data_IF_196047952920
#
_entry.id   IF_196047952920
#
_cell.length_a   1.000
_cell.length_b   1.000
_cell.length_c   1.000
_cell.angle_alpha   90.00
_cell.angle_beta   90.00
_cell.angle_gamma   90.00
#
_symmetry.space_group_name_H-M   'P 1'
#
loop_
_entity.id
_entity.type
_entity.pdbx_description
1 polymer ?
#
# COMPACT_ATOMS: atom_id res chain seq x y z
N UNK A 1 11.60 -1.48 2.61
CA UNK A 1 10.43 -1.50 3.14
C UNK A 1 9.69 -1.88 1.33
N UNK A 2 8.74 -2.27 1.40
CA UNK A 2 8.01 -2.68 0.33
C UNK A 2 6.71 -2.31 0.30
N UNK A 3 6.37 -1.70 -0.77
CA UNK A 3 4.54 -1.47 -0.96
C UNK A 3 4.18 -1.91 -2.21
N UNK A 4 2.79 -2.79 -2.36
CA UNK A 4 1.94 -3.20 -3.26
C UNK A 4 1.36 -2.07 -3.54
N UNK A 5 1.17 -0.83 -4.67
CA UNK A 5 -0.03 -0.30 -5.02
C UNK A 5 -1.36 -0.85 -5.91
N UNK A 6 -2.37 -0.45 -5.61
CA UNK A 6 -3.61 -0.88 -6.68
C UNK A 6 -4.29 0.31 -7.00
N UNK A 7 -4.45 1.10 -7.83
CA UNK A 7 -5.35 1.98 -8.23
C UNK A 7 -6.82 1.48 -8.57
N UNK A 8 -7.68 1.71 -7.22
CA UNK A 8 -8.88 1.41 -7.00
C UNK A 8 -9.98 2.56 -6.96
N UNK A 9 -11.03 1.76 -8.12
CA UNK A 9 -12.65 2.41 -7.80
C UNK A 9 -12.99 3.06 -6.36
N UNK A 10 -13.17 2.54 -5.43
CA UNK A 10 -13.26 2.19 -3.77
C UNK A 10 -12.25 1.21 -3.31
N UNK A 11 -12.26 1.07 -1.63
CA UNK A 11 -11.99 0.05 -1.25
C UNK A 11 -12.15 0.38 0.35
N UNK A 12 -12.01 -1.01 0.97
CA UNK A 12 -12.49 -0.77 2.61
C UNK A 12 -11.35 -1.86 3.34
N UNK A 13 -11.35 -1.40 4.52
CA UNK A 13 -11.20 -2.65 5.56
C UNK A 13 -11.55 -2.66 6.55
N UNK A 14 -12.76 -4.17 6.70
CA UNK A 14 -13.26 -4.18 7.75
C UNK A 14 -12.60 -5.45 8.85
N UNK A 15 -12.73 -5.17 10.19
CA UNK A 15 -12.28 -5.61 11.15
C UNK A 15 -13.56 -6.04 12.25
N UNK A 16 -14.30 -7.37 12.40
CA UNK A 16 -15.36 -8.25 13.05
C UNK A 16 -16.66 -7.24 12.52
N UNK A 17 -16.70 -7.26 11.09
CA UNK A 17 -17.82 -6.59 10.57
C UNK A 17 -18.02 -4.94 10.63
N UNK A 18 -16.86 -4.27 11.63
CA UNK A 18 -16.79 -2.73 11.16
C UNK A 18 -15.62 -2.18 10.21
N UNK A 19 -16.05 -1.44 9.61
CA UNK A 19 -15.44 -0.43 8.48
C UNK A 19 -14.69 0.10 9.31
N UNK A 20 -13.22 -0.07 9.54
CA UNK A 20 -12.06 0.95 10.58
C UNK A 20 -11.61 1.75 9.52
N UNK A 21 -11.43 1.57 7.55
CA UNK A 21 -10.82 2.80 6.85
C UNK A 21 -11.86 2.47 5.54
N UNK A 22 -12.34 3.65 4.94
CA UNK A 22 -12.55 3.22 3.44
C UNK A 22 -11.87 4.50 2.62
N UNK A 23 -12.29 4.21 1.31
CA UNK A 23 -12.04 4.93 -0.01
C UNK A 23 -13.35 4.70 -0.52
N UNK A 24 -14.33 5.95 -0.71
CA UNK A 24 -15.72 5.91 -1.64
C UNK A 24 -15.51 6.35 -2.87
N UNK A 25 -14.42 6.74 -3.16
CA UNK A 25 -13.80 7.19 -4.70
C UNK A 25 -12.45 6.91 -5.25
N UNK A 26 -12.34 7.13 -6.42
CA UNK A 26 -11.34 6.84 -7.01
C UNK A 26 -10.07 7.08 -6.21
N UNK A 27 -9.01 6.56 -5.73
CA UNK A 27 -7.65 6.54 -4.60
C UNK A 27 -6.59 5.02 -5.44
N UNK A 28 -5.87 4.67 -3.87
CA UNK A 28 -5.02 3.66 -4.44
C UNK A 28 -5.23 3.04 -2.60
N UNK A 29 -4.76 1.39 -2.93
CA UNK A 29 -4.54 0.91 -1.71
C UNK A 29 -3.18 0.67 -1.55
N UNK A 30 -2.68 1.19 -0.54
CA UNK A 30 -1.31 0.54 -0.09
C UNK A 30 -1.05 -0.49 0.46
N UNK A 31 -1.03 -1.66 0.16
CA UNK A 31 -0.47 -2.94 0.99
C UNK A 31 1.34 -2.21 1.52
N UNK A 32 1.67 -2.29 2.60
CA UNK A 32 3.18 -2.28 3.16
C UNK A 32 3.53 -3.27 4.09
N UNK A 33 4.72 -3.48 3.35
CA UNK A 33 5.43 -4.40 4.17
C UNK A 33 6.56 -3.82 4.58
N UNK A 34 6.92 -4.19 6.14
CA UNK A 34 8.15 -3.30 6.51
C UNK A 34 9.36 -4.65 6.98
N UNK A 35 10.33 -4.60 7.15
CA UNK A 35 11.55 -5.42 7.96
C UNK A 35 12.21 -5.04 8.16
N UNK A 36 13.53 -5.63 9.27
CA UNK A 36 14.26 -5.76 10.03
C UNK A 36 15.32 -4.00 9.74
N UNK A 37 15.99 -4.27 8.39
CA UNK A 37 16.42 -3.01 8.28
C UNK A 37 15.84 -1.91 7.78
N UNK A 38 14.70 -1.64 8.02
CA UNK A 38 14.04 -0.61 7.59
C UNK A 38 13.98 0.62 8.63
N UNK A 39 14.22 1.75 8.48
CA UNK A 39 13.98 2.95 9.35
C UNK A 39 13.80 4.19 8.51
N UNK A 40 13.89 5.25 9.08
CA UNK A 40 13.53 6.68 8.94
C UNK A 40 13.61 6.88 7.06
N UNK A 41 14.52 6.54 6.83
CA UNK A 41 14.83 6.80 5.21
C UNK A 41 14.19 6.17 4.36
N UNK A 42 13.68 4.53 4.84
CA UNK A 42 12.96 3.84 3.69
C UNK A 42 11.82 4.28 3.89
N UNK A 43 11.25 4.45 5.51
CA UNK A 43 9.84 5.05 5.34
C UNK A 43 9.78 6.55 3.94
N UNK A 44 10.40 7.70 4.75
CA UNK A 44 10.44 8.64 3.68
C UNK A 44 10.66 8.56 2.02
N UNK A 45 11.12 7.62 1.59
CA UNK A 45 11.22 6.91 0.46
C UNK A 45 9.83 6.20 -0.15
N UNK A 46 9.60 5.63 0.47
CA UNK A 46 8.42 4.70 0.16
C UNK A 46 6.96 5.53 0.29
N UNK A 47 6.78 6.63 1.43
CA UNK A 47 5.72 7.52 1.19
C UNK A 47 6.13 8.74 0.54
N UNK A 48 7.06 9.47 -0.14
CA UNK A 48 7.51 9.73 -1.61
C UNK A 48 6.62 9.44 -2.85
N UNK A 49 7.40 8.18 -2.55
CA UNK A 49 7.16 7.47 -3.88
C UNK A 49 6.10 6.97 -3.93
N UNK A 50 4.96 7.04 -2.91
CA UNK A 50 3.86 6.46 -2.97
C UNK A 50 3.05 7.89 -3.26
N UNK A 51 3.04 8.87 -2.87
CA UNK A 51 2.48 10.11 -2.99
C UNK A 51 2.42 10.74 -4.46
N UNK A 52 3.60 10.45 -4.79
CA UNK A 52 4.47 11.09 -6.18
C UNK A 52 3.65 10.12 -7.45
N UNK A 53 4.00 8.76 -7.41
CA UNK A 53 3.55 8.23 -8.72
C UNK A 53 2.43 8.46 -9.31
N UNK A 54 2.75 8.70 -10.62
CA UNK A 54 2.03 8.97 -11.87
C UNK A 54 0.78 7.48 -12.32
N UNK A 55 0.28 7.34 -11.20
CA UNK A 55 -0.34 6.38 -11.95
C UNK A 55 -2.10 6.33 -11.77
N UNK A 56 -2.42 7.13 -11.63
CA UNK A 56 -4.09 7.61 -11.75
C UNK A 56 -4.52 8.22 -13.18
N UNK A 57 -5.48 8.32 -13.25
CA UNK A 57 -5.78 8.96 -14.78
C UNK A 57 -5.24 9.80 -14.81
N UNK A 58 -5.02 10.41 -16.43
CA UNK A 58 -4.41 11.99 -16.69
C UNK A 58 -2.96 11.85 -16.21
N UNK A 59 -2.16 10.39 -16.04
CA UNK A 59 -1.01 10.40 -15.38
C UNK A 59 -1.10 11.38 -14.29
N UNK A 60 -1.91 11.46 -13.39
CA UNK A 60 -1.40 12.01 -11.89
C UNK A 60 -0.92 11.21 -10.95
N UNK A 61 -0.40 11.74 -9.60
CA UNK A 61 -0.17 11.28 -8.59
C UNK A 61 -1.25 11.13 -7.80
N UNK A 62 -1.37 10.64 -6.31
CA UNK A 62 -2.74 10.32 -5.58
C UNK A 62 -2.15 11.79 -4.82
N UNK A 63 -1.21 12.73 -5.00
CA UNK A 63 -0.80 13.81 -4.62
C UNK A 63 -1.63 14.76 -5.04
N UNK A 64 -1.19 15.26 -6.84
CA UNK A 64 -1.62 16.05 -7.42
C UNK A 64 -3.27 16.03 -7.38
N UNK A 65 -4.11 15.05 -7.65
CA UNK A 65 -5.22 14.69 -7.87
C UNK A 65 -5.91 14.87 -6.41
N UNK A 66 -5.17 15.14 -5.45
CA UNK A 66 -5.44 14.43 -3.96
C UNK A 66 -6.31 13.54 -3.74
N UNK A 67 -6.22 12.53 -3.84
CA UNK A 67 -6.83 11.35 -4.38
C UNK A 67 -6.08 10.45 -3.04
N UNK A 68 -7.37 9.80 -2.23
CA UNK A 68 -7.16 9.19 -1.04
C UNK A 68 -6.47 7.91 -1.45
N UNK A 69 -5.75 7.50 -0.07
CA UNK A 69 -4.63 6.03 -0.27
C UNK A 69 -5.37 5.75 1.25
N UNK A 70 -5.44 4.65 1.21
CA UNK A 70 -5.71 3.21 1.99
C UNK A 70 -4.87 2.73 2.57
N UNK A 71 -3.33 2.52 3.87
CA UNK A 71 -3.00 2.00 4.08
C UNK A 71 -2.60 0.93 4.42
N UNK A 72 -2.71 -0.25 4.27
CA UNK A 72 -3.02 -2.01 4.77
C UNK A 72 -1.57 -2.49 4.96
N UNK A 73 -1.10 -2.77 6.48
CA UNK A 73 -0.07 -3.46 7.00
C UNK A 73 -0.15 -4.74 6.45
N UNK A 74 0.78 -5.20 5.73
CA UNK A 74 0.92 -6.19 5.07
C UNK A 74 2.34 -7.48 5.11
N UNK A 75 2.58 -7.79 6.20
CA UNK A 75 3.88 -8.09 6.16
C UNK A 75 4.37 -9.50 5.14
N UNK A 76 3.17 -10.19 4.68
CA UNK A 76 3.09 -11.19 3.64
C UNK A 76 3.85 -10.72 2.41
N UNK A 77 4.62 -9.55 1.95
CA UNK A 77 5.51 -8.77 0.68
C UNK A 77 6.59 -9.21 0.83
N UNK A 78 7.19 -9.47 2.09
CA UNK A 78 8.58 -10.13 2.53
C UNK A 78 8.72 -11.95 2.53
N UNK A 79 7.40 -12.27 2.16
CA UNK A 79 7.62 -13.96 2.18
C UNK A 79 8.36 -14.47 0.93
N UNK A 80 9.49 -15.02 1.30
CA UNK A 80 9.49 -16.14 0.32
C UNK A 80 9.26 -17.30 0.24
N UNK A 81 8.76 -17.63 -0.94
CA UNK A 81 8.14 -18.50 -1.71
C UNK A 81 9.00 -19.54 -2.63
N UNK A 82 10.12 -19.48 -2.16
CA UNK A 82 11.28 -20.33 -3.62
C UNK A 82 11.19 -21.88 -3.26
N UNK A 83 11.17 -22.12 -2.35
CA UNK A 83 11.10 -24.28 -1.86
C UNK A 83 9.66 -23.95 -0.90
N UNK A 84 9.38 -25.51 -1.43
CA UNK A 84 8.23 -26.09 -0.81
C UNK A 84 6.79 -25.49 -0.94
N UNK A 85 5.38 -25.38 -0.23
CA UNK A 85 4.45 -24.79 -0.12
C UNK A 85 3.89 -23.67 1.13
N UNK A 86 4.97 -23.85 1.95
CA UNK A 86 4.90 -22.63 2.68
C UNK A 86 5.48 -21.25 3.00
N UNK A 87 5.17 -20.66 2.88
CA UNK A 87 6.27 -19.05 2.56
C UNK A 87 7.17 -18.93 4.04
N UNK A 88 8.22 -18.51 3.91
CA UNK A 88 9.17 -18.28 5.41
C UNK A 88 9.28 -16.83 4.98
N UNK A 89 9.72 -15.74 6.44
CA UNK A 89 10.08 -14.86 6.26
C UNK A 89 11.14 -13.95 6.72
#
# INVERSE_FOLDING_TARGET
>A
MRAVLQRVARAAVVVEGETVGEITRPGLVALVGVTHGDGPAEVETIARKIAELRILADEESCESAGAPVLVVSQFTLYGSTKKGRRPSW
#
